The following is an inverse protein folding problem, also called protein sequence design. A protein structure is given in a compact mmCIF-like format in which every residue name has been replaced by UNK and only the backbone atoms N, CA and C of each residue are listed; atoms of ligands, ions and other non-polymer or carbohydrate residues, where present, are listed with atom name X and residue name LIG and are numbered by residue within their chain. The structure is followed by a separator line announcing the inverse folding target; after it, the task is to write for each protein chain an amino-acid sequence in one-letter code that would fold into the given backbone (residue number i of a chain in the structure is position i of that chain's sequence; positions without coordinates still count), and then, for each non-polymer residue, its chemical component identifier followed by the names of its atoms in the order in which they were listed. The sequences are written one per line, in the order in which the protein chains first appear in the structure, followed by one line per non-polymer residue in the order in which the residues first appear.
data_IF_001423275966
#
_entry.id   IF_001423275966
#
_cell.length_a   1.000
_cell.length_b   1.000
_cell.length_c   1.000
_cell.angle_alpha   90.00
_cell.angle_beta   90.00
_cell.angle_gamma   90.00
#
_symmetry.space_group_name_H-M   'P 1'
#
loop_
_entity.id
_entity.type
_entity.pdbx_description
1 polymer ?
#
# COMPACT_ATOMS: atom_id res chain seq x y z
N UNK A 1 -1.00 11.72 7.10
CA UNK A 1 -0.90 11.96 8.48
C UNK A 1 -0.06 11.47 8.99
N UNK A 2 0.46 10.11 9.20
CA UNK A 2 2.04 9.85 9.82
C UNK A 2 2.94 11.06 9.87
N UNK A 3 3.18 11.37 8.61
CA UNK A 3 4.05 12.40 8.20
C UNK A 3 4.06 13.30 8.80
N UNK A 4 2.36 14.22 8.76
CA UNK A 4 2.33 15.07 9.89
C UNK A 4 2.22 15.30 11.02
N UNK A 5 1.76 14.40 11.45
CA UNK A 5 2.03 13.58 12.60
C UNK A 5 3.65 14.18 13.34
N UNK A 6 4.29 13.44 12.55
CA UNK A 6 5.92 13.82 12.94
C UNK A 6 6.29 15.06 12.82
N UNK A 7 5.89 15.83 11.62
CA UNK A 7 6.24 17.58 11.37
C UNK A 7 5.65 18.37 12.35
N UNK A 8 4.62 18.14 12.91
CA UNK A 8 4.12 18.89 13.99
C UNK A 8 4.14 18.46 15.38
N UNK A 9 5.34 18.03 15.45
CA UNK A 9 5.46 16.84 16.77
C UNK A 9 4.23 16.75 17.85
N UNK A 10 3.49 16.40 17.01
CA UNK A 10 2.23 15.06 17.69
C UNK A 10 2.12 14.21 18.22
N UNK A 11 3.59 13.71 17.71
CA UNK A 11 3.89 12.34 18.29
C UNK A 11 5.49 12.32 17.74
N UNK A 12 6.44 11.53 18.81
CA UNK A 12 8.09 11.91 18.19
C UNK A 12 7.98 10.45 17.48
N UNK A 13 7.31 9.28 17.38
CA UNK A 13 7.52 8.11 16.11
C UNK A 13 5.47 8.04 15.91
N UNK A 14 5.82 7.54 14.69
CA UNK A 14 4.66 7.49 13.82
C UNK A 14 4.17 6.01 12.99
N UNK A 15 3.18 4.82 13.43
CA UNK A 15 2.74 3.38 12.57
C UNK A 15 2.02 4.16 11.21
N UNK A 16 2.53 3.77 10.21
CA UNK A 16 1.84 3.92 8.94
C UNK A 16 1.49 2.53 8.19
N UNK A 17 0.78 2.64 7.27
CA UNK A 17 0.66 1.24 6.49
C UNK A 17 -0.95 1.20 6.01
N UNK A 18 -0.95 -0.24 5.29
CA UNK A 18 -2.40 -0.45 4.84
C UNK A 18 -2.83 -1.69 4.28
N UNK A 19 -3.81 -2.01 4.38
CA UNK A 19 -4.25 -3.73 4.36
C UNK A 19 -5.20 -3.67 3.37
N UNK A 20 -5.37 -4.80 2.26
CA UNK A 20 -6.24 -4.77 1.18
C UNK A 20 -6.65 -6.58 0.80
N UNK A 21 -8.17 -6.64 1.05
CA UNK A 21 -8.51 -8.12 1.26
C UNK A 21 -9.65 -8.37 0.67
N UNK A 22 -10.08 -9.18 -0.84
CA UNK A 22 -11.00 -9.45 -1.74
C UNK A 22 -11.69 -10.51 -0.71
N UNK A 23 -12.46 -10.45 0.08
CA UNK A 23 -13.17 -11.32 1.51
C UNK A 23 -14.13 -12.25 0.67
N UNK A 24 -14.48 -11.95 -0.31
CA UNK A 24 -15.95 -11.95 -0.89
C UNK A 24 -16.17 -12.18 -2.12
N UNK A 25 -16.20 -13.76 -2.91
CA UNK A 25 -16.21 -13.52 -4.39
C UNK A 25 -17.06 -12.33 -5.71
N UNK A 26 -18.25 -11.69 -5.14
CA UNK A 26 -19.03 -11.21 -5.24
C UNK A 26 -17.84 -9.70 -5.77
N UNK A 27 -16.85 -8.98 -4.79
CA UNK A 27 -16.19 -8.42 -5.66
C UNK A 27 -15.41 -8.37 -6.63
N UNK A 28 -15.05 -9.59 -6.88
CA UNK A 28 -14.69 -9.63 -8.74
C UNK A 28 -15.47 -10.25 -9.40
N UNK A 29 -16.92 -10.59 -9.28
CA UNK A 29 -17.96 -10.32 -9.95
C UNK A 29 -18.46 -9.21 -10.87
N UNK A 30 -18.38 -8.14 -9.50
CA UNK A 30 -18.79 -6.73 -9.77
C UNK A 30 -17.76 -6.44 -10.43
N UNK A 31 -16.64 -6.15 -10.41
CA UNK A 31 -15.42 -5.69 -11.17
C UNK A 31 -15.59 -6.15 -12.52
N UNK A 32 -15.64 -7.44 -13.13
CA UNK A 32 -15.98 -8.20 -14.25
C UNK A 32 -17.28 -7.32 -14.77
N UNK A 33 -18.05 -7.21 -14.06
CA UNK A 33 -19.04 -6.15 -14.81
C UNK A 33 -18.79 -5.07 -15.34
N UNK A 34 -18.68 -4.26 -14.25
CA UNK A 34 -18.18 -2.72 -14.13
C UNK A 34 -17.28 -2.59 -15.55
N UNK A 35 -16.08 -3.20 -15.87
CA UNK A 35 -15.00 -2.98 -16.05
C UNK A 35 -14.36 -3.57 -17.33
N UNK A 36 -15.80 -5.10 -17.81
CA UNK A 36 -15.19 -5.59 -18.75
C UNK A 36 -13.79 -6.55 -18.86
N UNK A 37 -13.35 -6.77 -17.92
CA UNK A 37 -11.92 -7.03 -17.48
C UNK A 37 -12.01 -8.10 -17.11
N UNK A 38 -10.97 -8.99 -18.02
CA UNK A 38 -10.52 -10.45 -17.46
C UNK A 38 -10.07 -10.23 -16.03
N UNK A 39 -9.44 -11.61 -15.52
CA UNK A 39 -8.77 -11.36 -13.93
C UNK A 39 -7.53 -12.32 -15.00
N UNK A 40 -6.56 -11.38 -14.61
CA UNK A 40 -5.29 -11.57 -14.60
C UNK A 40 -4.09 -12.25 -13.35
N UNK A 41 -3.54 -13.04 -13.93
CA UNK A 41 -2.08 -13.33 -12.77
C UNK A 41 -1.14 -12.46 -12.67
N UNK A 42 -0.88 -11.58 -13.42
CA UNK A 42 -0.06 -10.69 -13.07
C UNK A 42 -0.35 -9.23 -13.93
N UNK A 43 -0.37 -8.15 -13.34
CA UNK A 43 -0.22 -6.95 -14.12
C UNK A 43 0.73 -6.35 -14.59
N UNK A 44 0.58 -6.46 -16.29
CA UNK A 44 1.68 -6.25 -17.11
C UNK A 44 1.86 -4.54 -17.31
N UNK A 45 2.04 -3.53 -16.21
CA UNK A 45 2.46 -2.28 -16.56
C UNK A 45 3.51 -1.98 -17.67
N UNK A 46 2.88 -0.92 -18.47
CA UNK A 46 3.32 -0.33 -19.44
C UNK A 46 3.86 -1.47 -20.73
N UNK A 47 3.35 -2.67 -21.06
CA UNK A 47 3.45 -3.63 -21.91
C UNK A 47 2.14 -2.96 -22.81
N UNK A 48 2.77 -3.41 -24.32
CA UNK A 48 1.74 -3.01 -25.20
C UNK A 48 0.20 -4.38 -25.27
N UNK A 49 0.46 -5.27 -24.51
CA UNK A 49 -0.55 -6.51 -23.73
C UNK A 49 -1.31 -6.29 -22.61
N UNK A 50 -1.10 -4.68 -22.24
CA UNK A 50 -1.62 -4.54 -20.67
C UNK A 50 -3.05 -4.52 -21.06
N UNK A 51 -3.93 -5.42 -20.59
CA UNK A 51 -5.42 -5.27 -20.43
C UNK A 51 -5.96 -5.08 -19.21
N UNK A 52 -5.48 -5.37 -18.50
CA UNK A 52 -5.68 -5.71 -17.06
C UNK A 52 -5.22 -5.75 -15.95
N UNK A 53 -5.50 -5.61 -14.10
CA UNK A 53 -4.42 -6.16 -13.56
C UNK A 53 -4.72 -7.32 -12.44
N UNK A 54 -4.10 -7.13 -11.87
CA UNK A 54 -3.34 -8.79 -11.10
C UNK A 54 -4.48 -7.88 -9.69
N UNK A 55 -5.93 -9.35 -8.71
CA UNK A 55 -5.81 -8.45 -7.90
C UNK A 55 -5.09 -9.51 -6.62
N UNK A 56 -4.46 -9.00 -5.27
CA UNK A 56 -4.03 -10.00 -4.72
C UNK A 56 -4.39 -8.84 -3.17
N UNK A 57 -4.09 -9.85 -2.01
CA UNK A 57 -4.61 -10.01 -1.15
C UNK A 57 -2.99 -9.12 -0.09
N UNK A 58 -3.09 -7.70 0.41
CA UNK A 58 -2.44 -7.38 0.86
C UNK A 58 -1.57 -6.77 2.23
N UNK A 59 -0.29 -6.99 2.90
CA UNK A 59 -1.10 -5.72 3.93
C UNK A 59 0.84 -5.20 4.40
N UNK A 60 0.75 -3.85 4.79
CA UNK A 60 2.68 -3.56 4.68
C UNK A 60 1.89 -2.64 5.76
N UNK A 61 3.02 -2.02 6.57
CA UNK A 61 3.48 -1.47 7.66
C UNK A 61 4.79 -0.66 7.58
N UNK A 62 4.77 0.33 8.67
CA UNK A 62 6.07 1.01 8.27
C UNK A 62 5.78 1.73 9.32
N UNK A 63 7.12 1.88 10.65
CA UNK A 63 7.60 2.55 11.23
C UNK A 63 8.50 3.86 11.08
N UNK A 64 8.03 4.80 11.32
CA UNK A 64 8.27 6.19 11.33
C UNK A 64 8.80 7.18 12.23
N UNK A 65 9.94 7.81 11.76
CA UNK A 65 10.52 8.91 12.90
C UNK A 65 11.10 10.42 12.20
N UNK A 66 11.39 11.46 13.00
CA UNK A 66 12.12 12.19 12.50
C UNK A 66 13.60 11.99 11.91
N UNK A 67 14.55 11.87 11.38
CA UNK A 67 15.44 11.61 10.99
C UNK A 67 16.79 11.80 11.80
N UNK A 68 16.20 12.78 12.20
CA UNK A 68 17.30 13.13 13.13
C UNK A 68 17.53 13.02 14.81
N UNK A 69 16.28 12.14 14.87
CA UNK A 69 16.08 11.27 15.99
C UNK A 69 16.46 9.74 15.87
N UNK A 70 16.04 9.69 14.45
CA UNK A 70 16.52 8.00 13.72
C UNK A 70 18.06 8.17 13.85
N UNK A 71 18.58 8.65 13.73
CA UNK A 71 20.35 9.30 13.62
C UNK A 71 20.51 8.95 14.94
N UNK A 72 20.33 9.94 15.90
CA UNK A 72 20.67 10.15 17.09
C UNK A 72 20.56 8.81 18.17
N UNK A 73 18.85 8.12 18.04
CA UNK A 73 18.68 6.77 18.28
C UNK A 73 19.31 5.63 18.10
N UNK A 74 20.52 5.54 16.71
CA UNK A 74 21.10 4.65 16.12
C UNK A 74 20.30 4.39 15.24
N UNK A 75 19.01 4.29 15.17
CA UNK A 75 17.58 3.42 14.53
C UNK A 75 18.18 3.15 12.49
N UNK A 76 18.16 1.58 12.44
CA UNK A 76 18.04 1.15 11.57
C UNK A 76 17.15 2.41 9.98
N UNK A 77 17.44 2.62 9.01
CA UNK A 77 17.14 3.41 7.99
C UNK A 77 17.37 2.89 6.77
N UNK A 78 16.30 2.12 6.48
CA UNK A 78 15.78 1.36 5.08
C UNK A 78 15.44 1.93 3.62
#
# INVERSE_FOLDING_TARGET
MAVQCLRTNEGDMAVCGGVNGFLHQKVFYNIHLLVHNHLVERSRSFSVDANSYAKDDDLGLLLLKQLSDAERDGDPIE
#
